data_IF_454769576999
#
_entry.id   IF_454769576999
#
_cell.length_a   1.000
_cell.length_b   1.000
_cell.length_c   1.000
_cell.angle_alpha   90.00
_cell.angle_beta   90.00
_cell.angle_gamma   90.00
#
_symmetry.space_group_name_H-M   'P 1'
#
loop_
_entity.id
_entity.type
_entity.pdbx_description
1 polymer ?
#
# COMPACT_ATOMS: atom_id res chain seq x y z
N UNK A 1 -14.77 -18.19 -11.72
CA UNK A 1 -13.25 -18.32 -12.00
C UNK A 1 -13.34 -19.64 -13.07
N UNK A 2 -12.93 -19.48 -14.67
CA UNK A 2 -12.63 -20.48 -15.17
C UNK A 2 -11.78 -21.09 -15.48
N UNK A 3 -11.89 -22.50 -15.33
CA UNK A 3 -10.44 -23.64 -14.93
C UNK A 3 -9.72 -23.68 -16.01
N UNK A 4 -10.56 -23.47 -17.44
CA UNK A 4 -9.44 -23.52 -18.47
C UNK A 4 -9.67 -22.28 -19.33
N UNK A 5 -8.60 -21.55 -19.62
CA UNK A 5 -8.88 -20.64 -21.06
C UNK A 5 -8.95 -21.10 -22.33
N UNK A 6 -9.30 -20.72 -23.17
CA UNK A 6 -9.51 -21.29 -24.47
C UNK A 6 -7.86 -20.94 -25.36
N UNK A 7 -7.16 -21.65 -26.27
CA UNK A 7 -8.32 -22.71 -26.64
C UNK A 7 -7.89 -23.69 -25.97
N UNK A 8 -9.08 -24.56 -26.20
CA UNK A 8 -8.56 -26.05 -25.63
C UNK A 8 -8.20 -26.94 -25.66
N UNK A 9 -6.60 -27.62 -25.53
CA UNK A 9 -6.43 -29.12 -26.45
C UNK A 9 -6.35 -29.96 -25.22
N UNK A 10 -6.90 -30.99 -26.23
CA UNK A 10 -7.08 -32.78 -25.20
C UNK A 10 -6.12 -32.69 -24.31
N UNK A 11 -4.25 -32.50 -24.93
CA UNK A 11 -3.41 -32.54 -24.08
C UNK A 11 -3.54 -32.48 -22.57
N UNK A 12 -3.94 -30.53 -22.79
CA UNK A 12 -4.03 -29.66 -21.78
C UNK A 12 -5.55 -30.08 -20.62
N UNK A 13 -6.38 -31.04 -20.69
CA UNK A 13 -7.36 -31.56 -20.36
C UNK A 13 -6.58 -32.55 -19.62
N UNK A 14 -6.43 -33.37 -20.37
CA UNK A 14 -5.74 -35.07 -20.04
C UNK A 14 -4.44 -34.57 -19.04
N UNK A 15 -3.95 -33.58 -19.28
CA UNK A 15 -2.74 -33.42 -18.13
C UNK A 15 -3.48 -33.11 -16.97
N UNK A 16 -4.30 -31.87 -16.85
CA UNK A 16 -5.36 -31.35 -15.93
C UNK A 16 -5.85 -33.14 -15.02
N UNK A 17 -6.51 -33.53 -16.07
CA UNK A 17 -6.94 -34.81 -15.47
C UNK A 17 -6.13 -35.88 -14.38
N UNK A 18 -4.89 -36.02 -15.40
CA UNK A 18 -3.96 -36.92 -14.58
C UNK A 18 -3.04 -36.19 -13.31
N UNK A 19 -3.08 -35.00 -12.91
CA UNK A 19 -3.20 -34.37 -11.90
C UNK A 19 -4.16 -34.15 -10.67
N UNK A 20 -5.69 -34.61 -11.12
CA UNK A 20 -6.33 -34.51 -9.94
C UNK A 20 -6.41 -36.29 -9.65
N UNK A 21 -6.25 -36.74 -10.71
CA UNK A 21 -5.68 -38.19 -10.21
C UNK A 21 -4.67 -38.59 -9.59
N UNK A 22 -3.71 -38.04 -9.76
CA UNK A 22 -2.63 -37.99 -8.52
C UNK A 22 -2.89 -37.57 -6.86
N UNK A 23 -3.91 -36.32 -6.98
CA UNK A 23 -3.99 -36.10 -5.97
C UNK A 23 -4.94 -37.12 -4.99
N UNK A 24 -5.72 -37.78 -5.59
CA UNK A 24 -6.61 -39.00 -5.19
C UNK A 24 -6.07 -40.20 -4.26
N UNK A 25 -4.54 -40.33 -5.04
CA UNK A 25 -3.52 -41.19 -4.67
C UNK A 25 -3.40 -40.42 -3.31
N UNK A 26 -2.87 -38.81 -3.48
CA UNK A 26 -2.84 -38.77 -2.30
C UNK A 26 -3.65 -38.68 -0.91
N UNK A 27 -4.71 -38.65 -0.80
CA UNK A 27 -5.84 -38.15 -0.39
C UNK A 27 -6.05 -36.95 0.23
N UNK A 28 -5.27 -35.86 -1.02
CA UNK A 28 -5.86 -34.76 -1.22
C UNK A 28 -6.96 -34.22 -1.92
N UNK A 29 -7.55 -35.51 -2.63
CA UNK A 29 -8.44 -35.10 -3.28
C UNK A 29 -9.59 -36.43 -3.01
N UNK A 30 -10.93 -35.83 -3.36
CA UNK A 30 -11.90 -36.77 -3.89
C UNK A 30 -12.32 -36.84 -4.62
N UNK A 31 -13.26 -37.59 -5.69
CA UNK A 31 -13.77 -37.19 -6.59
C UNK A 31 -15.08 -38.75 -7.10
N UNK A 32 -16.32 -38.36 -7.30
CA UNK A 32 -17.44 -38.96 -7.16
C UNK A 32 -17.36 -38.71 -8.81
N UNK A 33 -17.90 -39.64 -9.37
CA UNK A 33 -18.46 -39.55 -10.79
C UNK A 33 -19.86 -40.42 -10.85
N UNK A 34 -20.95 -39.49 -11.34
CA UNK A 34 -22.08 -40.63 -11.48
C UNK A 34 -22.28 -41.06 -13.28
N UNK A 35 -22.59 -42.29 -13.02
CA UNK A 35 -22.38 -43.01 -14.15
C UNK A 35 -24.03 -43.62 -14.10
N UNK A 36 -24.24 -44.70 -15.75
CA UNK A 36 -25.64 -45.06 -16.01
C UNK A 36 -25.75 -46.30 -15.60
N UNK A 37 -24.83 -47.17 -15.90
CA UNK A 37 -24.66 -48.63 -14.85
C UNK A 37 -23.14 -48.86 -14.54
N UNK A 38 -23.19 -49.49 -13.41
CA UNK A 38 -21.78 -50.48 -13.40
C UNK A 38 -22.26 -51.64 -13.24
N UNK A 39 -21.44 -52.39 -14.24
CA UNK A 39 -21.58 -54.25 -13.73
C UNK A 39 -21.21 -54.84 -12.53
N UNK A 40 -21.18 -55.63 -12.20
CA UNK A 40 -20.94 -56.44 -10.68
C UNK A 40 -19.41 -57.05 -10.57
N UNK A 41 -18.82 -56.18 -11.23
CA UNK A 41 -17.40 -55.95 -11.13
C UNK A 41 -17.00 -54.63 -10.89
N UNK A 42 -17.87 -53.63 -10.91
CA UNK A 42 -17.89 -52.00 -10.46
C UNK A 42 -17.17 -51.58 -12.14
N UNK A 43 -17.21 -52.00 -13.02
CA UNK A 43 -16.79 -51.22 -14.45
C UNK A 43 -17.35 -51.27 -14.77
N UNK A 44 -17.29 -49.94 -15.50
CA UNK A 44 -18.48 -49.28 -16.51
C UNK A 44 -19.32 -49.97 -18.05
N UNK A 45 -20.39 -49.51 -17.64
CA UNK A 45 -20.76 -50.11 -18.82
C UNK A 45 -21.38 -48.83 -20.45
N UNK A 46 -19.89 -48.18 -21.09
CA UNK A 46 -20.40 -47.28 -22.24
C UNK A 46 -19.70 -45.90 -21.97
N UNK A 47 -19.76 -45.12 -22.93
CA UNK A 47 -19.55 -43.27 -22.35
C UNK A 47 -20.66 -42.93 -21.51
N UNK A 48 -20.52 -43.14 -20.15
CA UNK A 48 -21.86 -43.05 -19.25
C UNK A 48 -21.54 -42.14 -18.16
N UNK A 49 -20.61 -40.85 -18.49
CA UNK A 49 -20.48 -40.14 -17.19
C UNK A 49 -21.36 -39.14 -17.68
N UNK A 50 -22.20 -39.29 -16.44
CA UNK A 50 -23.65 -38.36 -16.16
C UNK A 50 -22.99 -36.81 -15.61
N UNK A 51 -22.69 -36.98 -14.39
CA UNK A 51 -21.72 -36.00 -13.63
C UNK A 51 -20.68 -36.28 -13.08
N UNK A 52 -19.85 -35.21 -12.77
CA UNK A 52 -18.57 -35.27 -11.36
C UNK A 52 -18.90 -33.97 -10.44
N UNK A 53 -18.49 -34.08 -9.13
CA UNK A 53 -17.63 -33.67 -8.45
C UNK A 53 -16.54 -33.61 -7.53
N UNK A 54 -16.00 -32.92 -7.09
CA UNK A 54 -14.35 -32.87 -6.33
C UNK A 54 -14.67 -32.33 -4.96
N UNK A 55 -14.10 -33.17 -3.99
CA UNK A 55 -13.74 -32.21 -2.62
C UNK A 55 -12.12 -32.52 -2.84
N UNK A 56 -11.67 -31.00 -2.39
CA UNK A 56 -10.03 -30.94 -2.21
C UNK A 56 -10.45 -30.80 -0.64
N UNK A 57 -9.37 -31.42 0.00
CA UNK A 57 -8.67 -31.63 1.36
C UNK A 57 -7.42 -30.68 1.94
N UNK A 58 -6.51 -30.27 1.16
CA UNK A 58 -5.13 -29.75 1.50
C UNK A 58 -5.09 -30.03 2.92
N UNK A 59 -3.89 -29.57 3.54
CA UNK A 59 -3.17 -29.61 4.55
C UNK A 59 -2.97 -28.31 5.16
N UNK A 60 -3.81 -27.81 6.23
CA UNK A 60 -3.92 -26.43 6.51
C UNK A 60 -3.95 -27.02 8.01
N UNK A 61 -2.90 -26.15 8.95
CA UNK A 61 -3.07 -26.32 10.41
C UNK A 61 -4.46 -25.14 11.45
N UNK A 62 -4.54 -23.74 10.50
CA UNK A 62 -5.63 -23.38 11.24
C UNK A 62 -6.92 -23.91 9.90
N UNK A 63 -6.84 -24.78 9.08
CA UNK A 63 -8.50 -24.96 8.16
C UNK A 63 -8.37 -26.46 8.25
N UNK A 64 -7.80 -26.94 9.30
CA UNK A 64 -8.44 -29.14 9.00
C UNK A 64 -9.61 -29.31 9.08
N UNK A 65 -10.90 -28.19 9.43
CA UNK A 65 -12.07 -28.88 9.42
C UNK A 65 -13.15 -28.32 8.12
N UNK A 66 -12.01 -27.85 7.00
CA UNK A 66 -12.59 -27.08 5.96
C UNK A 66 -12.57 -28.06 4.42
N UNK A 67 -13.45 -28.10 4.46
CA UNK A 67 -12.92 -29.19 2.87
C UNK A 67 -13.85 -28.19 1.22
N UNK A 68 -12.96 -27.94 0.36
CA UNK A 68 -13.59 -27.40 -1.17
C UNK A 68 -13.88 -28.33 -1.99
N UNK A 69 -15.37 -28.07 -2.12
CA UNK A 69 -16.33 -28.37 -3.01
C UNK A 69 -16.27 -27.58 -4.85
N UNK A 70 -15.60 -28.97 -5.76
CA UNK A 70 -14.96 -28.19 -6.57
C UNK A 70 -15.36 -29.09 -7.76
N UNK A 71 -15.88 -28.51 -9.20
CA UNK A 71 -16.43 -29.04 -10.52
C UNK A 71 -17.83 -30.08 -10.12
N UNK A 72 -18.80 -29.26 -9.80
CA UNK A 72 -20.18 -29.89 -9.76
C UNK A 72 -20.25 -29.85 -10.94
N UNK A 73 -20.44 -30.80 -11.81
CA UNK A 73 -20.70 -31.06 -13.28
C UNK A 73 -21.66 -32.08 -13.55
N UNK A 74 -22.81 -31.49 -14.48
CA UNK A 74 -23.90 -32.62 -15.05
C UNK A 74 -23.74 -32.51 -16.64
N UNK A 75 -24.18 -33.57 -17.02
CA UNK A 75 -23.96 -33.57 -18.40
C UNK A 75 -25.49 -32.84 -18.97
N UNK A 76 -25.01 -32.15 -19.80
CA UNK A 76 -26.44 -31.57 -20.24
C UNK A 76 -27.84 -32.29 -20.34
N UNK A 77 -27.69 -33.58 -20.81
CA UNK A 77 -28.68 -34.26 -21.13
C UNK A 77 -29.03 -34.96 -20.00
N UNK A 78 -28.90 -34.68 -18.65
CA UNK A 78 -29.02 -35.25 -17.56
C UNK A 78 -29.07 -34.28 -16.49
N UNK A 79 -29.21 -33.56 -16.61
CA UNK A 79 -29.45 -31.98 -15.81
C UNK A 79 -31.28 -32.34 -15.62
N UNK A 80 -31.76 -31.75 -14.25
CA UNK A 80 -33.30 -31.77 -13.66
C UNK A 80 -33.28 -32.98 -13.41
N UNK A 81 -32.56 -34.18 -13.38
CA UNK A 81 -32.93 -35.63 -12.94
C UNK A 81 -32.61 -35.88 -11.66
N UNK A 82 -32.05 -34.80 -10.80
CA UNK A 82 -31.60 -35.17 -9.54
C UNK A 82 -29.99 -35.60 -9.47
N UNK A 83 -29.55 -35.70 -10.07
CA UNK A 83 -28.31 -36.37 -10.66
C UNK A 83 -27.26 -35.32 -9.79
N UNK A 84 -27.38 -33.80 -9.23
CA UNK A 84 -26.49 -33.10 -8.93
C UNK A 84 -26.66 -33.29 -7.53
N UNK A 85 -27.53 -33.32 -7.05
CA UNK A 85 -27.91 -33.61 -5.53
C UNK A 85 -27.79 -34.93 -5.14
N UNK A 86 -27.45 -36.27 -5.92
CA UNK A 86 -27.04 -37.10 -5.50
C UNK A 86 -25.75 -37.16 -5.05
N UNK A 87 -24.45 -36.33 -6.31
CA UNK A 87 -23.09 -36.28 -5.97
C UNK A 87 -22.88 -34.94 -4.97
N UNK A 88 -23.62 -34.82 -4.83
CA UNK A 88 -23.76 -33.82 -3.38
C UNK A 88 -23.79 -34.21 -2.30
N UNK A 89 -24.54 -35.48 -2.30
CA UNK A 89 -25.21 -36.29 -0.93
C UNK A 89 -23.59 -37.42 -0.90
N UNK A 90 -23.61 -37.87 -1.50
CA UNK A 90 -22.17 -38.23 -1.45
C UNK A 90 -20.97 -37.57 -0.97
N UNK A 91 -20.44 -36.98 -1.75
CA UNK A 91 -20.01 -35.74 -1.44
C UNK A 91 -19.85 -35.62 0.09
N UNK A 92 -21.08 -34.79 0.85
CA UNK A 92 -21.14 -34.34 2.25
C UNK A 92 -20.70 -35.36 3.44
N UNK A 93 -21.33 -36.61 3.24
CA UNK A 93 -21.12 -37.83 3.53
C UNK A 93 -20.00 -37.86 3.67
N UNK A 94 -19.05 -38.14 2.83
CA UNK A 94 -17.64 -38.33 3.04
C UNK A 94 -17.07 -37.31 3.96
N UNK A 95 -17.21 -36.11 3.31
CA UNK A 95 -16.48 -34.84 3.83
C UNK A 95 -16.84 -34.68 5.13
N UNK A 96 -18.39 -35.44 6.06
CA UNK A 96 -18.39 -35.69 7.43
C UNK A 96 -17.17 -37.21 7.59
N UNK A 97 -17.10 -38.03 6.94
CA UNK A 97 -15.98 -38.78 7.47
C UNK A 97 -14.79 -38.46 7.26
N UNK A 98 -14.21 -37.59 7.02
CA UNK A 98 -12.94 -37.15 7.31
C UNK A 98 -13.13 -35.73 7.93
N UNK A 99 -14.13 -35.48 8.79
CA UNK A 99 -13.63 -34.46 9.81
C UNK A 99 -13.71 -32.54 9.27
N UNK A 100 -14.08 -32.72 8.11
CA UNK A 100 -14.44 -31.69 7.00
C UNK A 100 -15.68 -31.34 7.47
N UNK A 101 -16.05 -30.14 8.58
CA UNK A 101 -17.29 -29.78 9.14
C UNK A 101 -17.86 -28.48 8.81
N UNK A 102 -16.69 -27.96 7.39
CA UNK A 102 -17.39 -27.01 6.99
C UNK A 102 -17.43 -27.36 5.12
N UNK A 103 -17.86 -26.69 4.39
CA UNK A 103 -17.50 -27.06 2.74
C UNK A 103 -17.85 -25.59 2.26
N UNK A 104 -16.61 -25.31 1.30
CA UNK A 104 -16.70 -24.38 1.02
C UNK A 104 -16.51 -24.44 -0.71
N UNK A 105 -17.18 -23.45 -1.42
CA UNK A 105 -17.24 -23.60 -2.70
C UNK A 105 -17.61 -22.06 -3.80
N UNK A 106 -16.70 -21.84 -4.65
CA UNK A 106 -16.91 -21.04 -5.77
C UNK A 106 -18.40 -21.23 -6.91
N UNK A 107 -19.40 -20.54 -6.77
CA UNK A 107 -20.41 -20.07 -7.92
C UNK A 107 -20.94 -19.01 -8.39
N UNK A 108 -21.14 -19.12 -9.59
CA UNK A 108 -21.29 -17.31 -10.24
C UNK A 108 -22.57 -17.52 -9.84
N UNK A 109 -22.79 -16.16 -9.49
CA UNK A 109 -24.32 -15.56 -9.36
C UNK A 109 -25.09 -15.52 -9.98
N UNK A 110 -26.16 -15.67 -9.63
CA UNK A 110 -27.45 -15.51 -10.59
C UNK A 110 -27.38 -17.06 -11.51
N UNK A 111 -26.55 -17.88 -11.16
CA UNK A 111 -26.45 -19.24 -12.09
C UNK A 111 -27.52 -20.10 -11.97
N UNK A 112 -27.59 -21.32 -12.96
CA UNK A 112 -28.31 -22.46 -12.45
C UNK A 112 -27.68 -23.29 -11.32
N UNK A 113 -26.30 -23.03 -11.29
CA UNK A 113 -25.60 -23.71 -10.06
C UNK A 113 -25.85 -23.26 -8.82
N UNK A 114 -26.02 -21.99 -8.91
CA UNK A 114 -26.13 -21.17 -7.56
C UNK A 114 -27.58 -21.72 -7.02
N UNK A 115 -28.59 -21.35 -8.10
CA UNK A 115 -30.15 -22.28 -7.64
C UNK A 115 -30.22 -23.68 -6.85
N UNK A 116 -29.09 -24.40 -7.23
CA UNK A 116 -29.03 -25.98 -6.68
C UNK A 116 -28.07 -26.45 -5.50
N UNK A 117 -27.21 -24.91 -5.03
CA UNK A 117 -26.17 -25.25 -4.03
C UNK A 117 -27.62 -24.43 -2.91
N UNK A 118 -28.24 -23.73 -3.14
CA UNK A 118 -29.22 -23.23 -2.28
C UNK A 118 -30.32 -24.34 -1.85
N UNK A 119 -30.88 -24.77 -3.11
CA UNK A 119 -31.46 -26.37 -2.61
C UNK A 119 -31.43 -27.06 -1.89
N UNK A 120 -29.78 -27.16 -2.02
CA UNK A 120 -29.00 -28.40 -1.07
C UNK A 120 -29.05 -27.20 0.40
N UNK A 121 -29.64 -26.14 0.92
CA UNK A 121 -29.28 -26.06 2.63
C UNK A 121 -28.18 -25.85 2.08
N UNK A 122 -26.92 -25.07 1.03
CA UNK A 122 -25.83 -24.06 0.84
C UNK A 122 -26.22 -22.54 1.02
N UNK A 123 -25.76 -21.89 1.90
CA UNK A 123 -26.03 -20.86 2.08
C UNK A 123 -24.93 -20.07 1.81
N UNK A 124 -25.29 -18.83 0.74
CA UNK A 124 -24.31 -17.44 0.13
C UNK A 124 -23.86 -17.28 1.29
N UNK A 125 -22.64 -17.54 1.77
CA UNK A 125 -21.89 -16.75 2.78
C UNK A 125 -20.84 -15.91 1.06
N UNK A 126 -21.62 -14.13 1.32
CA UNK A 126 -20.55 -13.19 1.70
C UNK A 126 -19.13 -13.91 2.66
N UNK A 127 -18.11 -13.78 2.29
CA UNK A 127 -17.21 -14.63 3.09
C UNK A 127 -16.97 -14.17 4.38
N UNK A 128 -17.63 -14.38 5.32
CA UNK A 128 -17.92 -14.29 7.20
C UNK A 128 -17.37 -15.89 7.35
N UNK A 129 -16.03 -15.70 7.74
CA UNK A 129 -15.40 -16.37 8.61
C UNK A 129 -16.01 -16.49 9.98
N UNK A 130 -16.85 -17.55 10.12
CA UNK A 130 -17.89 -18.15 11.08
C UNK A 130 -17.25 -19.50 11.25
N UNK A 131 -17.24 -20.26 12.73
CA UNK A 131 -17.53 -19.76 14.16
C UNK A 131 -16.55 -20.14 15.41
N UNK A 132 -15.23 -19.61 15.43
CA UNK A 132 -14.66 -20.01 16.59
C UNK A 132 -15.92 -19.40 17.87
N UNK A 133 -16.27 -20.33 18.74
CA UNK A 133 -17.34 -20.37 20.27
C UNK A 133 -17.12 -18.37 20.25
N UNK A 134 -18.46 -18.06 20.36
CA UNK A 134 -18.71 -16.36 20.35
C UNK A 134 -17.44 -15.93 21.09
N UNK A 135 -16.59 -14.94 20.13
CA UNK A 135 -15.88 -13.75 20.90
C UNK A 135 -15.91 -12.99 19.33
N UNK A 136 -16.96 -11.74 19.61
CA UNK A 136 -16.79 -10.60 18.45
C UNK A 136 -15.34 -10.48 18.22
N UNK A 137 -14.98 -10.61 17.03
CA UNK A 137 -13.96 -10.57 16.47
C UNK A 137 -14.03 -9.06 16.20
N UNK A 138 -13.32 -7.54 17.21
CA UNK A 138 -13.79 -6.72 16.73
C UNK A 138 -12.35 -6.26 15.34
N UNK A 139 -13.38 -6.31 14.48
CA UNK A 139 -12.06 -5.52 13.76
C UNK A 139 -11.80 -3.93 13.98
N UNK A 140 -10.39 -4.01 14.54
CA UNK A 140 -10.27 -2.79 15.56
C UNK A 140 -8.74 -2.10 14.33
N UNK A 141 -9.21 -1.45 13.47
CA UNK A 141 -8.41 -0.70 12.49
C UNK A 141 -8.44 0.45 13.33
N UNK A 142 -7.09 1.56 13.42
CA UNK A 142 -7.44 2.79 14.39
C UNK A 142 -8.34 3.60 13.92
N UNK A 143 -9.12 3.46 13.02
CA UNK A 143 -10.25 4.59 12.21
C UNK A 143 -11.50 3.35 12.31
N UNK A 144 -12.89 4.31 12.95
CA UNK A 144 -14.07 4.15 12.60
C UNK A 144 -14.33 3.36 10.97
N UNK A 145 -15.18 2.97 10.82
CA UNK A 145 -15.59 2.40 9.52
C UNK A 145 -15.20 1.39 8.66
N UNK A 146 -14.42 0.72 8.80
CA UNK A 146 -13.43 -0.03 8.00
C UNK A 146 -14.02 -1.52 8.11
N UNK A 147 -13.58 -2.09 6.73
CA UNK A 147 -14.48 -3.10 6.40
C UNK A 147 -13.29 -3.65 5.67
N UNK A 148 -13.16 -5.39 5.96
CA UNK A 148 -11.95 -6.51 5.80
C UNK A 148 -12.09 -6.71 4.30
N UNK A 149 -13.47 -6.34 3.86
CA UNK A 149 -13.61 -6.68 2.38
C UNK A 149 -12.78 -6.03 1.15
N UNK A 150 -12.74 -6.84 -0.23
CA UNK A 150 -12.00 -5.64 -1.12
C UNK A 150 -12.63 -4.38 -1.60
N UNK A 151 -11.46 -3.52 -0.93
CA UNK A 151 -12.08 -2.31 -1.62
C UNK A 151 -12.16 -1.67 -3.07
N UNK A 152 -13.19 -1.46 -3.76
CA UNK A 152 -13.29 -0.64 -4.82
C UNK A 152 -13.07 1.04 -5.16
N UNK A 153 -12.29 1.71 -4.89
CA UNK A 153 -12.16 3.08 -4.66
C UNK A 153 -12.86 3.89 -5.93
N UNK A 154 -12.60 2.70 -7.18
CA UNK A 154 -13.74 3.84 -8.68
C UNK A 154 -15.06 3.82 -8.04
N UNK A 155 -15.66 2.73 -7.47
CA UNK A 155 -17.05 2.68 -7.70
C UNK A 155 -17.29 3.48 -6.16
N UNK A 156 -16.47 4.52 -5.70
CA UNK A 156 -17.01 5.42 -4.72
C UNK A 156 -16.48 6.45 -5.07
N UNK A 157 -17.34 7.70 -5.28
CA UNK A 157 -17.36 9.10 -5.58
C UNK A 157 -16.48 9.52 -4.22
N UNK A 158 -15.25 10.20 -5.31
CA UNK A 158 -14.24 10.65 -4.27
C UNK A 158 -14.45 12.17 -3.47
N UNK A 159 -14.00 12.05 -2.34
CA UNK A 159 -14.46 12.96 -1.17
C UNK A 159 -13.27 14.11 -1.26
N UNK A 160 -12.95 15.49 -0.96
CA UNK A 160 -12.56 16.03 -0.91
C UNK A 160 -11.22 16.08 0.47
N UNK A 161 -10.46 15.37 0.56
CA UNK A 161 -10.22 15.64 1.73
C UNK A 161 -9.91 16.99 2.90
N UNK A 162 -9.61 16.92 4.22
CA UNK A 162 -10.11 18.36 4.94
C UNK A 162 -11.36 18.97 4.74
N UNK A 163 -12.70 18.37 3.49
CA UNK A 163 -14.00 18.80 3.83
C UNK A 163 -14.84 18.70 4.55
N UNK A 164 -15.88 19.23 5.09
CA UNK A 164 -16.59 18.73 6.12
C UNK A 164 -17.38 17.17 5.55
N UNK A 165 -17.07 16.94 4.99
CA UNK A 165 -17.73 15.58 4.21
C UNK A 165 -16.78 14.50 4.42
N UNK A 166 -15.01 14.69 4.34
CA UNK A 166 -14.24 14.29 4.58
C UNK A 166 -13.96 13.65 6.37
N UNK A 167 -15.01 13.09 6.73
CA UNK A 167 -14.88 12.39 7.75
C UNK A 167 -15.58 10.90 8.22
N UNK A 168 -14.67 10.65 9.20
CA UNK A 168 -14.75 8.56 8.76
C UNK A 168 -16.42 8.15 9.02
N UNK A 169 -17.21 9.17 9.99
CA UNK A 169 -18.90 8.99 10.02
C UNK A 169 -19.72 9.38 8.78
N UNK A 170 -19.14 10.23 7.29
CA UNK A 170 -19.87 10.28 6.93
C UNK A 170 -19.59 10.00 5.31
N UNK A 171 -18.14 9.40 5.23
CA UNK A 171 -17.48 9.23 3.99
C UNK A 171 -18.04 7.38 3.70
N UNK A 172 -18.87 6.64 2.67
CA UNK A 172 -18.96 5.39 2.44
C UNK A 172 -17.91 4.70 3.03
N UNK A 173 -16.51 4.84 2.83
CA UNK A 173 -15.06 4.05 3.19
C UNK A 173 -14.01 4.83 3.00
N UNK A 174 -13.83 4.85 4.05
CA UNK A 174 -12.30 5.27 4.81
C UNK A 174 -11.03 4.85 3.84
N UNK A 175 -11.03 3.65 3.41
CA UNK A 175 -10.16 3.65 2.44
C UNK A 175 -9.70 3.55 0.79
N UNK A 176 -11.02 4.47 0.79
CA UNK A 176 -11.14 5.28 -0.75
C UNK A 176 -11.71 7.16 -0.42
N UNK A 177 -11.31 7.28 0.98
CA UNK A 177 -11.30 9.05 1.05
C UNK A 177 -10.53 8.85 2.59
N UNK A 178 -9.47 10.04 1.63
CA UNK A 178 -8.35 10.66 3.40
C UNK A 178 -9.21 11.22 4.15
N UNK A 179 -9.70 10.81 5.72
CA UNK A 179 -10.35 11.42 6.74
C UNK A 179 -9.20 11.92 8.10
N UNK A 180 -8.02 11.40 7.56
CA UNK A 180 -7.43 11.90 9.05
C UNK A 180 -6.06 12.55 8.40
N UNK A 181 -5.10 12.27 7.64
CA UNK A 181 -4.00 12.41 6.77
C UNK A 181 -4.20 13.70 5.96
N UNK A 182 -5.78 14.32 5.79
CA UNK A 182 -6.11 14.61 4.38
C UNK A 182 -5.52 16.03 4.35
N UNK A 183 -4.38 16.93 4.89
CA UNK A 183 -3.60 18.00 4.21
C UNK A 183 -2.12 17.27 3.86
N UNK A 184 -1.84 17.06 2.86
CA UNK A 184 -0.66 16.28 2.12
C UNK A 184 0.57 17.54 1.99
N UNK A 185 1.30 16.91 2.60
CA UNK A 185 3.06 17.67 1.87
C UNK A 185 3.80 17.02 1.82
N UNK A 186 4.27 17.32 0.21
CA UNK A 186 5.45 16.43 -0.05
C UNK A 186 6.68 17.23 0.22
N UNK A 187 7.46 16.60 0.55
CA UNK A 187 8.35 17.24 0.83
C UNK A 187 9.73 17.07 0.20
N UNK A 188 10.87 17.86 0.13
CA UNK A 188 12.31 17.37 -0.75
C UNK A 188 13.09 18.20 0.19
N UNK A 189 14.54 17.59 -0.07
CA UNK A 189 15.65 17.93 0.50
C UNK A 189 16.75 18.62 -0.19
N UNK A 190 17.40 19.51 -0.04
CA UNK A 190 19.01 19.75 -0.39
C UNK A 190 20.27 19.26 0.39
N UNK A 191 20.42 18.51 0.37
CA UNK A 191 22.29 18.16 1.36
C UNK A 191 23.06 18.20 0.39
N UNK A 192 24.04 19.06 0.56
CA UNK A 192 25.42 18.83 0.02
C UNK A 192 26.21 17.15 0.26
N UNK A 193 26.11 16.74 0.99
CA UNK A 193 26.77 15.04 1.21
C UNK A 193 25.95 13.89 1.98
N UNK A 194 26.01 13.08 1.81
CA UNK A 194 25.42 11.93 2.37
C UNK A 194 25.91 11.19 3.64
N UNK A 195 27.69 11.86 3.68
CA UNK A 195 28.28 11.04 5.07
C UNK A 195 28.44 9.76 5.09
N UNK A 196 27.95 9.21 3.79
CA UNK A 196 27.77 6.96 3.35
C UNK A 196 28.45 7.33 2.00
N UNK A 197 29.28 8.18 1.27
CA UNK A 197 29.68 8.08 0.17
C UNK A 197 30.67 6.70 -0.60
N UNK A 198 31.34 6.76 1.29
CA UNK A 198 32.32 5.19 0.89
C UNK A 198 31.36 4.15 1.05
N UNK A 199 30.42 4.16 0.87
CA UNK A 199 29.63 3.01 1.49
C UNK A 199 28.46 2.69 -0.56
N UNK A 200 28.66 3.89 -1.26
CA UNK A 200 28.34 4.17 -2.36
C UNK A 200 26.86 4.68 -2.42
N UNK A 201 26.16 5.84 -1.06
CA UNK A 201 25.02 6.34 -0.52
C UNK A 201 25.45 7.30 -1.40
N UNK A 202 24.94 8.05 -2.83
CA UNK A 202 25.47 9.56 -3.06
C UNK A 202 23.77 9.88 -3.61
N UNK A 203 23.71 11.64 -3.62
CA UNK A 203 22.64 11.54 -4.48
C UNK A 203 22.60 11.99 -6.22
N UNK A 204 21.11 11.49 -6.25
CA UNK A 204 21.11 11.98 -7.93
C UNK A 204 21.43 13.48 -8.19
N UNK A 205 22.46 13.39 -9.11
CA UNK A 205 23.24 14.57 -10.02
C UNK A 205 21.47 15.61 -10.70
N UNK A 206 21.58 16.50 -10.39
CA UNK A 206 20.67 17.60 -11.21
C UNK A 206 19.43 17.48 -10.50
N UNK A 207 18.97 16.91 -9.29
CA UNK A 207 17.84 16.20 -8.59
C UNK A 207 17.58 16.99 -7.00
N UNK A 208 16.88 16.99 -6.62
CA UNK A 208 16.47 17.40 -5.09
C UNK A 208 16.24 15.91 -4.84
N UNK A 209 16.44 15.36 -3.36
CA UNK A 209 16.01 13.78 -2.76
C UNK A 209 14.97 14.35 -1.90
N UNK A 210 14.02 13.12 -2.41
CA UNK A 210 12.54 12.85 -1.21
C UNK A 210 13.65 12.91 0.18
N UNK A 211 12.21 14.32 1.04
CA UNK A 211 11.95 13.86 1.89
C UNK A 211 11.06 12.81 2.42
N UNK A 212 10.22 13.26 2.27
CA UNK A 212 8.63 12.37 2.50
C UNK A 212 7.60 12.95 1.85
N UNK A 213 6.96 11.91 2.31
CA UNK A 213 4.82 12.76 1.89
C UNK A 213 4.15 12.59 3.26
N UNK A 214 4.12 13.69 3.67
CA UNK A 214 3.48 13.77 5.61
C UNK A 214 1.80 14.09 5.39
N UNK A 215 1.01 13.48 6.65
CA UNK A 215 0.17 14.37 6.77
C UNK A 215 0.13 15.89 7.81
N UNK A 216 -0.32 16.94 7.00
CA UNK A 216 0.18 18.41 7.44
C UNK A 216 -0.93 18.74 8.70
N UNK A 217 -1.39 17.26 9.51
CA UNK A 217 -1.93 17.99 10.85
C UNK A 217 -0.60 17.48 11.43
N UNK A 218 0.83 17.14 11.28
CA UNK A 218 1.83 16.62 12.13
C UNK A 218 1.60 15.61 13.10
N UNK A 219 0.40 14.83 12.91
CA UNK A 219 0.16 13.70 13.78
C UNK A 219 1.11 12.67 13.47
N UNK A 220 2.26 12.15 14.34
CA UNK A 220 2.80 11.11 14.11
C UNK A 220 2.91 9.63 14.94
N UNK A 221 3.29 8.49 14.19
CA UNK A 221 3.23 6.81 14.84
C UNK A 221 2.37 6.71 15.48
N UNK A 222 1.55 7.37 14.38
CA UNK A 222 -0.18 6.42 14.99
C UNK A 222 -0.67 5.33 15.03
N UNK A 223 0.19 4.26 14.42
CA UNK A 223 -0.13 2.80 14.06
C UNK A 223 1.67 2.28 14.89
N UNK A 224 1.54 1.92 15.88
CA UNK A 224 2.60 1.32 16.85
C UNK A 224 2.89 -0.18 16.51
N UNK A 225 1.89 -0.72 15.81
CA UNK A 225 1.88 -2.38 15.48
C UNK A 225 2.98 -2.06 13.97
N UNK A 226 2.85 -1.19 13.27
CA UNK A 226 3.32 -1.00 12.17
C UNK A 226 4.49 -0.23 12.42
N UNK A 227 5.16 -0.02 13.22
CA UNK A 227 6.16 1.11 13.57
C UNK A 227 7.26 0.33 13.33
N UNK A 228 8.49 0.51 12.55
CA UNK A 228 9.82 0.49 11.88
C UNK A 228 11.04 0.88 12.25
N UNK A 229 11.20 2.53 12.23
CA UNK A 229 11.87 3.22 13.25
C UNK A 229 13.07 3.06 14.44
N UNK A 230 13.94 2.45 13.51
CA UNK A 230 14.94 2.77 14.64
C UNK A 230 15.75 3.56 15.70
N UNK A 231 15.65 4.48 15.01
CA UNK A 231 15.73 5.95 15.75
C UNK A 231 14.39 6.55 15.85
N UNK A 232 13.43 6.49 16.59
CA UNK A 232 12.25 7.45 16.60
C UNK A 232 12.50 9.18 17.05
N UNK A 233 12.54 10.06 15.83
CA UNK A 233 12.98 11.35 16.56
C UNK A 233 11.31 12.20 15.70
N UNK A 234 10.36 12.98 17.02
CA UNK A 234 10.86 12.54 18.49
C UNK A 234 10.36 10.75 19.17
N UNK A 235 10.91 10.82 20.36
CA UNK A 235 10.68 9.91 20.69
C UNK A 235 9.30 9.16 21.52
N UNK A 236 8.07 9.87 21.22
CA UNK A 236 6.56 10.03 21.36
C UNK A 236 5.43 10.83 20.11
N UNK A 237 4.55 9.38 20.16
CA UNK A 237 3.53 9.77 19.17
C UNK A 237 3.07 11.62 19.30
N UNK A 238 3.18 12.29 20.50
CA UNK A 238 2.37 13.60 20.27
C UNK A 238 4.37 14.73 20.30
N UNK A 239 4.85 14.33 20.28
CA UNK A 239 6.36 14.69 20.58
C UNK A 239 6.29 15.73 22.17
N UNK A 240 5.10 15.58 23.10
CA UNK A 240 5.32 15.76 24.52
C UNK A 240 5.95 14.84 25.34
N UNK A 241 6.86 15.58 26.54
CA UNK A 241 7.43 14.30 27.24
C UNK A 241 6.68 13.58 28.30
N UNK A 242 5.15 13.80 28.01
CA UNK A 242 4.76 12.56 28.62
C UNK A 242 4.10 11.96 27.79
N UNK A 243 3.83 12.01 26.54
CA UNK A 243 3.56 11.45 25.40
C UNK A 243 3.70 9.87 25.34
N UNK A 244 2.90 8.95 24.24
CA UNK A 244 3.26 7.53 24.46
C UNK A 244 4.03 7.17 23.77
N UNK A 245 5.66 6.59 24.62
CA UNK A 245 6.36 6.21 23.80
C UNK A 245 6.84 5.60 22.60
N UNK A 246 7.76 6.02 21.72
CA UNK A 246 7.63 4.99 20.65
C UNK A 246 9.24 4.25 20.91
N UNK A 247 8.85 2.93 20.62
CA UNK A 247 10.28 1.82 20.72
C UNK A 247 10.83 2.14 19.62
N UNK A 248 12.20 2.34 20.05
CA UNK A 248 13.00 1.71 18.40
C UNK A 248 12.54 0.24 18.10
N UNK A 249 13.09 0.46 16.80
CA UNK A 249 13.00 -0.95 16.21
C UNK A 249 14.04 -1.82 16.80
N UNK A 250 13.52 -2.95 16.47
CA UNK A 250 15.14 -3.68 16.46
C UNK A 250 14.83 -5.06 15.20
N UNK A 251 14.38 -4.98 14.53
CA UNK A 251 14.18 -5.70 13.41
C UNK A 251 15.16 -6.07 12.38
N UNK A 252 14.86 -6.48 10.91
CA UNK A 252 15.62 -6.36 10.07
C UNK A 252 15.69 -5.72 9.60
N UNK A 253 16.24 -4.85 8.66
CA UNK A 253 16.70 -3.63 7.83
C UNK A 253 15.02 -3.80 7.18
N UNK A 254 14.47 -3.17 6.34
CA UNK A 254 13.32 -3.08 5.54
C UNK A 254 13.34 -3.06 4.34
N UNK A 255 14.40 -2.18 3.92
CA UNK A 255 14.84 -2.70 2.55
C UNK A 255 15.65 -4.55 1.94
N UNK A 256 15.46 -5.12 3.15
CA UNK A 256 15.65 -6.45 2.52
C UNK A 256 14.41 -7.33 2.39
N UNK A 257 12.89 -6.45 2.26
CA UNK A 257 11.72 -7.03 2.25
C UNK A 257 11.14 -6.78 0.65
N UNK A 258 12.00 -5.52 0.14
CA UNK A 258 11.70 -5.65 -1.56
C UNK A 258 11.67 -6.58 -2.41
N UNK A 259 13.06 -7.19 -2.35
CA UNK A 259 13.22 -8.13 -3.18
C UNK A 259 12.43 -10.07 -3.17
N UNK A 260 12.11 -10.10 -1.88
CA UNK A 260 11.17 -11.60 -1.90
C UNK A 260 9.81 -11.14 -2.65
N UNK A 261 8.84 -9.72 -2.29
CA UNK A 261 8.01 -9.02 -3.21
C UNK A 261 8.03 -8.60 -4.66
N UNK A 262 9.24 -8.56 -5.27
CA UNK A 262 9.39 -8.62 -6.85
C UNK A 262 9.88 -6.65 -6.40
N UNK A 263 9.90 -6.10 -5.32
CA UNK A 263 9.63 -4.61 -5.66
C UNK A 263 11.28 -4.36 -6.08
N UNK A 264 12.35 -4.85 -6.62
CA UNK A 264 13.40 -4.33 -6.61
C UNK A 264 13.63 -3.50 -7.22
N UNK A 265 12.90 -2.76 -8.06
CA UNK A 265 12.74 -1.79 -9.26
C UNK A 265 12.66 -0.59 -8.59
N UNK A 266 11.71 -0.65 -7.02
CA UNK A 266 11.05 0.57 -6.38
C UNK A 266 12.20 1.17 -5.57
N UNK A 267 13.60 -0.33 -5.00
CA UNK A 267 14.29 -0.07 -4.21
C UNK A 267 15.52 0.74 -4.96
N UNK A 268 15.34 0.30 -6.24
CA UNK A 268 16.16 0.66 -6.87
C UNK A 268 15.88 2.34 -7.18
N UNK A 269 14.99 2.96 -7.48
CA UNK A 269 14.25 4.29 -6.97
C UNK A 269 14.85 5.08 -6.07
N UNK A 270 14.70 4.25 -4.98
CA UNK A 270 14.50 5.35 -3.52
C UNK A 270 15.79 4.68 -3.04
N UNK A 271 16.74 3.98 -3.48
CA UNK A 271 18.49 4.47 -3.64
C UNK A 271 18.69 5.74 -3.85
N UNK A 272 17.79 5.90 -5.06
CA UNK A 272 18.80 7.08 -5.67
C UNK A 272 18.35 8.47 -5.96
N UNK A 273 16.72 8.58 -5.17
CA UNK A 273 16.00 9.31 -5.23
C UNK A 273 15.61 10.05 -4.15
N UNK A 274 15.66 8.85 -3.01
CA UNK A 274 15.20 9.06 -1.35
C UNK A 274 16.35 8.84 -0.74
N UNK A 275 17.42 9.77 -0.54
CA UNK A 275 18.68 9.41 -0.15
C UNK A 275 18.75 10.20 1.31
N UNK A 276 19.17 9.09 2.16
CA UNK A 276 19.53 9.75 3.65
C UNK A 276 20.73 10.53 3.65
N UNK A 277 20.70 11.60 4.58
CA UNK A 277 22.09 12.05 5.56
C UNK A 277 22.35 11.24 6.79
N UNK A 278 23.62 11.01 6.92
CA UNK A 278 24.21 10.60 7.89
C UNK A 278 24.22 8.66 8.06
N UNK A 279 22.80 8.62 8.00
CA UNK A 279 22.27 7.08 8.33
C UNK A 279 21.85 6.57 6.80
N UNK A 280 22.15 5.07 6.78
CA UNK A 280 21.67 4.22 5.88
C UNK A 280 20.32 4.61 5.39
N UNK A 281 19.81 4.63 4.08
CA UNK A 281 18.39 4.89 3.73
C UNK A 281 17.32 3.95 3.99
N UNK A 282 17.72 2.81 4.37
CA UNK A 282 16.28 2.26 4.35
C UNK A 282 15.64 2.74 6.14
N UNK A 283 16.71 3.16 7.17
CA UNK A 283 16.13 3.91 8.58
C UNK A 283 15.63 4.78 8.01
N UNK A 284 15.88 6.02 7.00
CA UNK A 284 15.36 6.77 6.76
C UNK A 284 13.59 6.56 6.33
N UNK A 285 13.89 5.43 5.49
CA UNK A 285 12.40 5.35 4.79
C UNK A 285 11.57 4.62 6.22
N UNK A 286 12.37 4.17 6.98
CA UNK A 286 11.57 3.15 8.06
C UNK A 286 10.59 4.25 9.44
N UNK A 287 11.83 5.53 9.38
CA UNK A 287 11.43 6.67 10.21
C UNK A 287 10.15 7.48 8.99
N UNK A 288 9.89 7.48 7.97
CA UNK A 288 9.23 8.34 6.94
C UNK A 288 7.47 7.20 7.00
N UNK A 289 8.19 5.61 7.13
CA UNK A 289 6.88 4.87 7.38
C UNK A 289 6.39 5.30 8.93
N UNK A 290 6.99 4.88 9.64
CA UNK A 290 6.71 4.77 10.79
C UNK A 290 5.94 6.03 11.16
N UNK A 291 6.62 7.33 11.24
CA UNK A 291 6.28 8.39 11.57
C UNK A 291 5.34 9.21 10.98
N UNK A 292 4.66 9.08 9.58
CA UNK A 292 3.97 9.23 8.70
C UNK A 292 3.19 9.19 8.22
N UNK A 293 3.54 7.55 7.36
CA UNK A 293 2.52 7.06 6.34
C UNK A 293 1.26 6.21 7.23
N UNK A 294 1.75 5.95 8.44
CA UNK A 294 1.35 5.08 9.59
C UNK A 294 -0.36 6.30 9.89
N UNK A 295 -0.50 7.69 10.12
CA UNK A 295 -1.26 8.52 10.25
C UNK A 295 -2.51 8.74 8.90
N UNK A 296 -2.10 8.30 8.10
CA UNK A 296 -3.00 8.16 7.14
C UNK A 296 -3.99 7.10 6.89
N UNK A 297 -5.49 7.07 6.68
CA UNK A 297 -6.26 6.28 6.75
C UNK A 297 -6.29 5.13 5.46
N UNK A 298 -6.31 6.02 4.54
CA UNK A 298 -5.98 5.27 3.64
C UNK A 298 -4.73 4.03 2.98
N UNK A 299 -3.91 3.67 4.52
CA UNK A 299 -2.56 3.25 4.20
C UNK A 299 -2.93 2.46 5.10
N UNK A 300 -3.88 1.85 6.23
CA UNK A 300 -4.19 1.01 6.73
C UNK A 300 -4.52 -0.13 6.21
N UNK A 301 -3.94 -1.57 7.26
CA UNK A 301 -3.72 -2.69 6.39
C UNK A 301 -5.58 -3.62 6.19
N UNK A 302 -6.04 -3.08 6.34
CA UNK A 302 -7.69 -3.68 6.13
C UNK A 302 -7.39 -3.16 4.88
N UNK A 303 -7.62 -2.17 4.45
CA UNK A 303 -7.91 -1.58 3.33
C UNK A 303 -7.17 -2.11 1.84
N UNK A 304 -6.46 -2.97 2.25
CA UNK A 304 -5.55 -4.14 1.33
C UNK A 304 -6.49 -5.37 1.19
N UNK A 305 -7.61 -5.87 1.86
CA UNK A 305 -8.25 -6.92 2.30
C UNK A 305 -8.05 -8.39 2.69
N UNK A 306 -7.81 -9.44 2.71
CA UNK A 306 -7.93 -10.05 3.69
C UNK A 306 -6.39 -11.23 2.68
N UNK A 307 -6.15 -10.86 1.53
CA UNK A 307 -5.37 -11.85 0.76
C UNK A 307 -4.18 -10.64 0.01
N UNK A 308 -3.90 -9.52 0.95
CA UNK A 308 -3.31 -8.59 1.21
C UNK A 308 -1.53 -9.14 1.60
N UNK A 309 -0.40 -9.12 1.07
CA UNK A 309 0.73 -9.16 1.58
C UNK A 309 1.11 -8.42 2.71
N UNK A 310 1.98 -9.30 3.37
CA UNK A 310 2.37 -8.14 5.14
C UNK A 310 3.23 -7.15 4.54
N UNK A 311 3.57 -6.72 4.13
CA UNK A 311 4.07 -5.22 3.14
C UNK A 311 3.14 -4.07 2.30
N UNK A 312 1.93 -4.73 2.23
CA UNK A 312 1.76 -4.16 1.02
C UNK A 312 1.11 -2.48 1.13
N UNK A 313 0.98 -2.07 2.24
CA UNK A 313 0.92 -0.77 2.51
C UNK A 313 2.07 0.29 2.87
N UNK A 314 2.95 -0.75 2.65
CA UNK A 314 4.45 0.00 3.00
C UNK A 314 4.70 0.14 1.67
N UNK A 315 4.88 -1.21 0.76
CA UNK A 315 4.91 -0.73 -0.69
C UNK A 315 4.32 0.60 -1.40
N UNK A 316 2.99 0.26 -1.28
CA UNK A 316 2.24 1.40 -1.57
C UNK A 316 2.33 2.69 -1.18
N UNK A 317 2.69 3.19 0.05
CA UNK A 317 3.07 4.39 0.21
C UNK A 317 4.47 4.82 0.10
N UNK A 318 5.35 4.02 -0.46
CA UNK A 318 6.80 4.49 -1.01
C UNK A 318 6.11 4.59 -2.79
N UNK A 319 5.50 3.98 -3.01
CA UNK A 319 5.12 3.81 -5.10
C UNK A 319 4.30 5.44 -5.03
N UNK A 320 3.29 5.46 -3.94
CA UNK A 320 2.39 7.09 -4.16
C UNK A 320 3.76 8.04 -3.95
N UNK A 321 4.61 7.94 -2.67
CA UNK A 321 5.42 8.87 -2.44
C UNK A 321 6.28 9.85 -3.30
N UNK A 322 6.66 8.34 -4.42
CA UNK A 322 7.23 8.44 -5.80
C UNK A 322 6.43 9.07 -6.83
N UNK A 323 5.12 8.94 -6.75
CA UNK A 323 4.29 9.54 -7.82
C UNK A 323 4.22 10.86 -7.86
N UNK A 324 3.93 11.17 -6.60
CA UNK A 324 3.81 12.82 -6.29
C UNK A 324 4.73 14.08 -6.37
N UNK A 325 6.17 13.30 -6.41
CA UNK A 325 7.74 13.45 -6.16
C UNK A 325 8.00 13.27 -7.60
N UNK A 326 7.75 12.63 -8.66
CA UNK A 326 8.46 13.10 -9.94
C UNK A 326 7.49 14.57 -10.54
N UNK A 327 6.14 14.51 -10.24
CA UNK A 327 5.70 15.93 -10.40
C UNK A 327 6.33 17.04 -10.19
N UNK A 328 7.07 17.20 -9.39
CA UNK A 328 8.02 18.16 -8.59
C UNK A 328 9.56 18.42 -9.24
N UNK A 329 9.82 18.19 -10.26
CA UNK A 329 11.09 18.49 -10.60
C UNK A 329 11.86 19.62 -10.10
N UNK A 330 12.05 20.09 -8.39
CA UNK A 330 12.50 21.79 -7.86
C UNK A 330 13.60 21.90 -8.59
N UNK A 331 14.48 20.98 -8.69
CA UNK A 331 15.94 21.38 -9.43
C UNK A 331 15.78 22.16 -10.83
N UNK A 332 15.30 21.37 -11.55
CA UNK A 332 14.81 21.82 -13.09
C UNK A 332 14.25 23.36 -12.95
N UNK A 333 12.97 23.57 -12.19
CA UNK A 333 12.01 24.94 -11.74
C UNK A 333 13.41 26.14 -11.33
N UNK A 334 14.03 26.00 -10.78
CA UNK A 334 15.07 26.75 -10.42
C UNK A 334 16.19 26.95 -11.15
N UNK A 335 16.75 25.86 -11.68
CA UNK A 335 17.71 26.01 -12.88
C UNK A 335 17.03 27.09 -14.20
N UNK A 336 15.50 26.70 -14.61
CA UNK A 336 15.15 27.21 -15.55
C UNK A 336 14.84 28.78 -15.37
N UNK A 337 14.87 29.08 -14.10
CA UNK A 337 15.15 30.59 -13.92
C UNK A 337 16.56 31.00 -13.33
N UNK A 338 17.67 30.73 -13.86
CA UNK A 338 19.04 30.80 -13.49
C UNK A 338 19.15 30.21 -11.60
N UNK A 339 18.71 29.84 -11.10
CA UNK A 339 19.06 29.30 -10.00
C UNK A 339 19.65 27.94 -10.12
N UNK A 340 20.72 27.71 -9.93
CA UNK A 340 22.07 26.70 -9.45
C UNK A 340 22.55 26.52 -8.78
N UNK A 341 23.21 25.26 -7.97
CA UNK A 341 23.76 25.37 -6.69
C UNK A 341 25.40 25.93 -7.22
N UNK A 342 25.94 26.55 -6.59
CA UNK A 342 27.20 27.01 -6.46
C UNK A 342 27.82 27.87 -5.70
N UNK A 343 28.96 27.71 -5.07
CA UNK A 343 29.81 28.11 -3.64
C UNK A 343 30.10 29.56 -4.04
N UNK A 344 29.33 30.22 -4.87
CA UNK A 344 30.00 31.29 -5.16
C UNK A 344 29.02 32.42 -4.77
N UNK A 345 27.93 32.13 -5.58
CA UNK A 345 26.85 32.75 -6.01
C UNK A 345 26.08 33.06 -4.54
N UNK A 346 25.15 33.86 -4.13
CA UNK A 346 24.09 33.76 -3.47
C UNK A 346 22.39 34.94 -3.97
N UNK A 347 22.14 34.22 -3.13
CA UNK A 347 20.03 34.28 -4.11
C UNK A 347 19.55 35.25 -3.10
N UNK A 348 18.54 35.79 -3.62
CA UNK A 348 17.40 36.62 -2.57
C UNK A 348 16.24 35.17 -2.49
N UNK A 349 16.03 35.14 -1.34
CA UNK A 349 14.34 34.56 -1.07
C UNK A 349 13.46 34.93 -2.02
N UNK A 350 12.99 36.34 -2.35
CA UNK A 350 11.69 36.45 -3.25
C UNK A 350 12.48 35.65 -4.83
N UNK A 351 13.09 35.83 -5.11
CA UNK A 351 13.66 35.20 -6.68
C UNK A 351 13.46 33.16 -6.58
N UNK A 352 14.08 32.91 -5.39
CA UNK A 352 13.67 31.57 -5.38
C UNK A 352 12.14 31.00 -5.29
N UNK A 353 11.22 31.67 -4.38
CA UNK A 353 10.16 31.54 -3.68
C UNK A 353 9.56 32.21 -5.66
N UNK A 354 9.45 33.06 -5.91
CA UNK A 354 8.98 33.11 -7.58
C UNK A 354 9.29 32.18 -8.70
N UNK A 355 10.43 31.66 -8.55
CA UNK A 355 10.74 30.67 -9.24
C UNK A 355 10.09 29.09 -9.50
N UNK A 356 9.80 28.96 -8.21
CA UNK A 356 8.67 27.97 -7.40
C UNK A 356 7.73 27.92 -7.56
N UNK A 357 6.88 29.25 -7.36
CA UNK A 357 5.91 29.51 -7.30
C UNK A 357 5.23 29.47 -8.60
N UNK A 358 5.79 30.30 -9.85
CA UNK A 358 5.75 30.23 -11.16
C UNK A 358 5.13 28.91 -11.66
N UNK A 359 6.08 28.00 -11.63
CA UNK A 359 5.93 26.37 -11.90
C UNK A 359 4.87 26.07 -11.14
N UNK A 360 4.86 25.76 -9.74
CA UNK A 360 4.07 25.20 -8.82
C UNK A 360 2.12 25.82 -8.92
N UNK A 361 2.56 27.12 -9.23
CA UNK A 361 1.04 27.95 -9.60
C UNK A 361 0.63 28.56 -8.41
N UNK A 362 1.34 28.48 -6.94
CA UNK A 362 0.88 28.74 -5.56
C UNK A 362 2.00 28.93 -5.05
N UNK A 363 2.39 29.64 -3.91
CA UNK A 363 3.34 29.89 -2.93
C UNK A 363 3.79 28.19 -2.18
N UNK A 364 4.82 28.03 -2.42
CA UNK A 364 5.36 27.03 -1.56
C UNK A 364 6.01 27.21 -0.65
N UNK A 365 6.63 26.12 0.79
CA UNK A 365 7.88 26.46 1.73
C UNK A 365 9.01 26.14 1.57
N UNK A 366 9.81 27.52 1.58
CA UNK A 366 11.63 27.50 1.26
C UNK A 366 11.79 27.38 2.64
N UNK A 367 12.53 26.01 2.88
CA UNK A 367 13.46 25.86 3.76
C UNK A 367 14.77 26.39 3.90
N UNK A 368 15.02 27.02 5.26
CA UNK A 368 16.65 27.20 4.94
C UNK A 368 17.37 26.82 6.19
N UNK A 369 19.08 26.03 6.26
CA UNK A 369 19.25 25.58 7.65
C UNK A 369 20.46 26.43 7.53
N UNK A 370 21.45 26.56 8.30
CA UNK A 370 22.92 26.92 8.27
C UNK A 370 23.01 27.76 9.68
N UNK A 371 23.53 28.77 9.24
CA UNK A 371 23.81 30.46 10.53
C UNK A 371 22.53 31.28 10.36
N UNK A 372 22.37 31.86 10.91
CA UNK A 372 21.53 32.97 10.49
C UNK A 372 22.17 33.74 10.21
N UNK A 373 21.51 34.67 9.32
CA UNK A 373 21.78 35.87 8.54
C UNK A 373 22.52 36.90 8.99
N UNK A 374 22.14 37.52 10.12
CA UNK A 374 22.81 38.17 11.42
C UNK A 374 24.12 37.48 11.83
N UNK A 375 24.35 36.77 11.77
CA UNK A 375 25.45 36.03 12.70
C UNK A 375 26.74 35.87 11.37
N UNK A 376 26.16 35.96 10.37
CA UNK A 376 27.38 36.05 8.84
C UNK A 376 28.16 37.60 8.76
N UNK A 377 29.38 37.30 8.10
CA UNK A 377 29.99 38.50 7.75
C UNK A 377 28.90 39.75 7.57
N UNK A 378 28.67 38.72 6.27
CA UNK A 378 27.54 39.50 5.50
C UNK A 378 26.18 40.29 6.04
N UNK A 379 25.75 39.93 6.65
CA UNK A 379 24.70 39.90 7.49
C UNK A 379 24.93 40.83 9.07
N UNK A 380 26.24 41.14 9.29
CA UNK A 380 26.68 41.72 10.49
C UNK A 380 26.02 42.99 10.86
N UNK A 381 24.81 43.03 11.57
CA UNK A 381 24.08 44.46 11.95
C UNK A 381 22.87 44.54 11.18
N UNK A 382 22.62 43.27 10.49
CA UNK A 382 21.06 43.18 10.24
C UNK A 382 20.16 42.51 11.21
N UNK A 383 18.87 43.47 10.76
CA UNK A 383 17.95 42.60 11.80
C UNK A 383 17.55 41.21 11.26
N UNK A 384 17.78 40.72 10.38
CA UNK A 384 17.03 39.52 9.55
C UNK A 384 18.11 38.62 10.12
N UNK A 385 17.60 37.29 10.90
CA UNK A 385 17.52 36.65 11.29
C UNK A 385 17.38 35.09 10.79
N UNK A 386 16.75 35.11 9.51
CA UNK A 386 16.57 34.25 9.00
C UNK A 386 17.96 32.89 8.85
N UNK A 387 17.74 31.77 8.69
CA UNK A 387 18.60 30.82 8.09
C UNK A 387 18.84 31.05 6.70
N UNK A 388 20.22 31.03 6.03
CA UNK A 388 20.55 31.80 5.00
C UNK A 388 20.86 30.28 4.24
N UNK A 389 21.44 29.05 4.36
CA UNK A 389 21.59 27.59 3.29
C UNK A 389 20.06 26.88 3.29
N UNK A 390 19.98 26.85 1.56
CA UNK A 390 18.68 26.56 1.14
C UNK A 390 18.89 24.57 1.43
N UNK A 391 17.53 24.37 2.03
CA UNK A 391 17.59 22.77 2.39
C UNK A 391 16.66 21.80 2.07
N UNK A 392 15.27 23.00 2.35
CA UNK A 392 13.93 21.90 2.20
C UNK A 392 13.29 22.93 1.19
N UNK A 393 12.31 22.19 0.57
CA UNK A 393 10.94 22.59 0.15
C UNK A 393 10.17 21.87 -0.04
N UNK A 394 8.64 22.62 0.77
CA UNK A 394 7.19 21.82 0.89
C UNK A 394 6.27 22.02 0.01
N UNK A 395 5.55 21.12 -0.75
CA UNK A 395 4.53 21.49 -1.49
C UNK A 395 3.25 21.08 -0.78
N UNK A 396 2.30 22.09 -0.74
CA UNK A 396 0.46 21.39 -0.16
C UNK A 396 -0.40 21.07 -0.99
N UNK A 397 -1.04 20.12 -0.71
CA UNK A 397 -2.50 19.36 -1.17
C UNK A 397 -3.23 18.93 -0.39
N UNK A 398 -4.86 19.58 -0.68
CA UNK A 398 -5.78 18.31 -0.26
C UNK A 398 -5.73 17.75 -1.91
N UNK A 399 -6.56 16.14 -1.04
CA UNK A 399 -6.69 14.89 -2.08
C UNK A 399 -8.40 14.72 -2.13
N UNK A 400 -8.41 14.32 -3.12
CA UNK A 400 -9.62 13.75 -3.71
C UNK A 400 -9.87 12.19 -3.91
N UNK A 401 -10.17 11.54 -2.63
CA UNK A 401 -10.50 10.84 -2.14
C UNK A 401 -9.09 9.94 -1.62
N UNK A 402 -8.02 9.05 -2.44
CA UNK A 402 -6.74 8.45 -2.13
C UNK A 402 -5.49 9.19 -2.14
N UNK A 403 -4.82 9.53 -1.12
CA UNK A 403 -3.60 9.85 -1.65
C UNK A 403 -2.65 8.58 -3.08
N UNK A 404 -2.90 7.23 -3.08
CA UNK A 404 -2.48 6.80 -4.47
C UNK A 404 -2.68 7.48 -5.78
N UNK A 405 -3.72 8.01 -5.52
CA UNK A 405 -4.02 8.35 -6.96
C UNK A 405 -3.24 9.69 -7.64
N UNK A 406 -2.46 9.91 -6.96
CA UNK A 406 -0.88 11.12 -7.13
C UNK A 406 -1.91 12.35 -8.12
N UNK A 407 -2.76 12.58 -7.52
CA UNK A 407 -3.77 13.94 -8.06
C UNK A 407 -4.17 14.70 -6.76
N UNK A 408 -4.26 16.13 -7.25
CA UNK A 408 -4.43 16.73 -5.93
C UNK A 408 -4.40 18.27 -6.11
N UNK A 409 -5.93 18.68 -5.61
CA UNK A 409 -5.83 20.35 -5.41
C UNK A 409 -4.61 20.86 -4.73
N UNK A 410 -3.56 21.91 -5.01
CA UNK A 410 -2.33 22.37 -4.85
C UNK A 410 -2.56 23.64 -3.39
N UNK A 411 -2.30 23.66 -2.56
CA UNK A 411 -2.50 25.13 -1.45
C UNK A 411 -1.76 26.01 -1.71
N UNK A 412 -1.94 26.63 -1.37
CA UNK A 412 -0.41 27.91 -0.93
C UNK A 412 -0.12 27.30 0.22
N UNK A 413 1.31 27.89 0.71
CA UNK A 413 1.75 27.17 1.96
C UNK A 413 1.64 28.08 2.69
N UNK A 414 1.11 29.34 2.93
CA UNK A 414 1.24 30.54 3.92
C UNK A 414 -0.40 30.46 4.60
N UNK A 415 -1.50 29.86 3.71
CA UNK A 415 -2.23 29.39 4.48
C UNK A 415 -2.36 28.28 4.78
N UNK A 416 -1.42 27.05 3.90
CA UNK A 416 -1.67 25.32 4.47
C UNK A 416 -0.70 25.26 5.66
N UNK A 417 0.60 26.20 5.63
CA UNK A 417 1.44 25.86 6.17
C UNK A 417 1.53 26.78 7.83
N UNK A 418 1.30 27.72 7.10
CA UNK A 418 1.00 29.25 8.48
C UNK A 418 2.55 29.98 8.26
N UNK A 419 3.14 29.52 7.34
CA UNK A 419 4.52 29.90 7.21
C UNK A 419 4.93 29.81 5.69
N UNK A 420 6.15 30.38 4.62
CA UNK A 420 6.25 30.70 3.66
C UNK A 420 7.93 29.94 3.93
N UNK A 421 8.91 30.53 5.25
CA UNK A 421 10.09 30.58 4.75
C UNK A 421 10.73 30.32 6.15
N UNK A 422 11.68 29.54 6.47
CA UNK A 422 13.11 29.81 7.76
C UNK A 422 14.33 30.76 6.87
N UNK A 423 14.14 31.16 5.62
CA UNK A 423 15.74 31.42 4.93
C UNK A 423 14.84 33.08 5.67
N UNK A 424 16.48 33.51 5.52
CA UNK A 424 16.80 34.78 5.58
C UNK A 424 16.14 36.15 4.15
N UNK A 425 15.99 37.02 4.12
CA UNK A 425 14.61 37.60 3.48
C UNK A 425 15.94 38.91 2.62
N UNK A 426 16.60 39.29 3.57
CA UNK A 426 17.82 39.89 3.30
C UNK A 426 17.92 39.94 1.56
N UNK A 427 18.70 40.93 1.01
CA UNK A 427 19.32 40.56 -0.23
C UNK A 427 20.42 39.63 -0.80
N UNK A 428 20.50 38.63 -1.49
CA UNK A 428 21.70 38.30 -1.36
C UNK A 428 21.92 36.77 -0.57
N UNK A 429 20.99 36.66 0.59
CA UNK A 429 21.39 36.38 1.86
C UNK A 429 21.04 34.59 1.46
N UNK A 430 20.59 34.34 0.62
CA UNK A 430 20.03 32.84 0.70
C UNK A 430 21.48 32.03 -0.27
N UNK A 431 22.63 30.94 0.59
CA UNK A 431 22.92 30.13 -0.39
C UNK A 431 23.05 28.62 -0.71
N UNK A 432 22.68 28.32 -2.04
CA UNK A 432 22.35 26.84 -2.57
C UNK A 432 24.09 26.48 -3.14
N UNK A 433 24.03 25.55 -2.03
CA UNK A 433 25.47 25.35 -2.05
C UNK A 433 25.42 23.94 -3.33
N UNK A 434 26.93 23.51 -4.39
CA UNK A 434 26.89 22.90 -4.62
C UNK A 434 27.24 21.70 -3.73
N UNK A 435 26.39 20.11 -4.08
CA UNK A 435 27.31 19.32 -3.72
C UNK A 435 29.05 19.02 -3.21
N UNK A 436 29.33 18.24 -2.68
CA UNK A 436 30.54 17.84 -2.22
C UNK A 436 31.12 17.43 -3.31
N UNK A 437 32.32 17.19 -3.71
CA UNK A 437 32.82 16.14 -4.68
C UNK A 437 32.66 14.93 -4.13
N UNK A 438 32.31 14.08 -5.52
CA UNK A 438 31.88 12.22 -5.08
C UNK A 438 30.65 11.95 -4.20
N UNK A 439 29.90 13.03 -4.11
CA UNK A 439 28.55 13.29 -3.32
C UNK A 439 27.40 13.10 -3.94
N UNK A 440 27.37 12.79 -5.32
CA UNK A 440 26.33 12.75 -6.63
C UNK A 440 26.66 11.91 -7.77
N UNK A 441 25.90 11.50 -8.31
CA UNK A 441 26.01 10.67 -9.76
C UNK A 441 24.84 10.70 -10.13
#
# INVERSE_FOLDING_TARGET
MATFLPPLSHEKLLTWWKERIAEVNDGKRHIWILVTDIDATGKLKGPEVMGVVMLSTPYSETGAFRGYVEKLLIHKNCRGKGGARALMEALETEASSLGRKMLLLDTETGSSAEAVYKKLGMRSAVPVVGMAALAEIASAGLYPGITPDNHTCALVEPVLSCSCEARPEKVKDTCCTETYGGLLVATQLWSTFTGLESKGQMYAKDSWSIHGLWPGSYTQYCDLSRQYDPKPAPNTTDSKPKGTPVPPYRGEPINRWFAPYGKLHLLAYMNKYWVSQYDANWMFWAHEFSKHATCFSTFQKECYGPKASQHEDLFDFFETVIGWQRRLPTFRWLADAGIRPSNNTAYTYADVQGALAGEFGLSVFVGCGGPRFNETEAGRGSPDNGRTELNEIWYYYHVRGTPRATDGNKLDARTAGGRLTTCAKAKEAVRYYERSEGSEE
#
